data_IF_696741927398
#
_entry.id   IF_696741927398
#
_cell.length_a   1.000
_cell.length_b   1.000
_cell.length_c   1.000
_cell.angle_alpha   90.00
_cell.angle_beta   90.00
_cell.angle_gamma   90.00
#
_symmetry.space_group_name_H-M   'P 1'
#
loop_
_entity.id
_entity.type
_entity.pdbx_description
1 polymer ?
#
# COMPACT_ATOMS: atom_id res chain seq x y z
N UNK A 1 -11.66 30.30 -5.45
CA UNK A 1 -10.44 29.63 -4.83
C UNK A 1 -9.19 30.40 -4.83
N UNK A 2 -8.43 30.06 -3.22
CA UNK A 2 -7.13 30.30 -3.25
C UNK A 2 -6.20 30.40 -4.57
N UNK A 3 -5.52 31.70 -4.88
CA UNK A 3 -4.44 31.05 -5.49
C UNK A 3 -3.66 30.51 -4.43
N UNK A 4 -2.59 29.61 -5.64
CA UNK A 4 -1.18 28.83 -5.71
C UNK A 4 -0.09 29.69 -4.77
N UNK A 5 -0.01 30.76 -4.96
CA UNK A 5 0.76 31.78 -4.50
C UNK A 5 0.78 31.92 -3.06
N UNK A 6 -0.63 31.41 -2.67
CA UNK A 6 -0.95 31.96 -1.15
C UNK A 6 -0.72 30.83 -0.13
N UNK A 7 -0.34 29.62 -0.75
CA UNK A 7 -0.04 28.17 0.20
C UNK A 7 1.82 27.85 -0.74
N UNK A 8 2.13 29.12 -1.30
CA UNK A 8 3.53 28.62 -1.60
C UNK A 8 4.45 27.80 -0.71
N UNK A 9 4.38 28.17 0.47
CA UNK A 9 5.58 27.96 2.00
C UNK A 9 4.68 26.74 2.64
N UNK A 10 3.53 26.43 2.10
CA UNK A 10 2.69 25.27 2.95
C UNK A 10 2.47 24.07 2.47
N UNK A 11 3.27 22.91 3.15
CA UNK A 11 2.86 21.44 2.63
C UNK A 11 1.42 21.16 2.30
N UNK A 12 1.14 20.45 1.35
CA UNK A 12 0.17 20.18 1.20
C UNK A 12 -0.16 18.41 1.56
N UNK A 13 0.69 17.88 0.25
CA UNK A 13 0.58 16.45 -0.20
C UNK A 13 1.91 16.42 -0.59
N UNK A 14 2.54 15.35 -0.81
CA UNK A 14 3.38 14.33 -1.19
C UNK A 14 2.90 14.74 -3.16
N UNK A 15 3.92 14.90 -4.13
CA UNK A 15 3.36 15.20 -5.37
C UNK A 15 2.53 15.54 -6.23
N UNK A 16 1.63 16.41 -4.93
CA UNK A 16 0.65 16.94 -6.18
C UNK A 16 1.24 18.20 -7.07
N UNK A 17 0.39 18.30 -8.15
CA UNK A 17 1.27 19.01 -9.28
C UNK A 17 0.30 20.47 -9.32
N UNK A 18 -0.32 21.05 -8.23
CA UNK A 18 -0.72 22.01 -8.22
C UNK A 18 -1.74 22.50 -6.60
N UNK A 19 -1.42 23.35 -6.09
CA UNK A 19 -2.20 23.57 -4.78
C UNK A 19 -3.56 24.51 -4.94
N UNK A 20 -4.37 24.44 -6.21
CA UNK A 20 -5.21 25.45 -6.59
C UNK A 20 -6.47 24.05 -6.62
N UNK A 21 -7.06 24.47 -6.62
CA UNK A 21 -8.76 23.78 -6.48
C UNK A 21 -9.08 22.47 -5.18
N UNK A 22 -9.73 21.38 -5.97
CA UNK A 22 -9.77 20.47 -4.42
C UNK A 22 -8.74 19.73 -4.42
N UNK A 23 -8.34 19.18 -3.50
CA UNK A 23 -7.54 17.83 -2.90
C UNK A 23 -8.03 17.33 -1.78
N UNK A 24 -7.48 16.55 -1.63
CA UNK A 24 -7.78 15.36 -0.60
C UNK A 24 -6.57 14.88 0.48
N UNK A 25 -6.47 16.14 0.91
CA UNK A 25 -4.57 15.21 2.11
C UNK A 25 -4.98 14.84 3.15
N UNK A 26 -4.03 13.64 2.91
CA UNK A 26 -3.67 13.09 4.32
C UNK A 26 -3.94 14.41 5.62
N UNK A 27 -4.61 13.94 6.80
CA UNK A 27 -4.68 15.16 7.70
C UNK A 27 -2.75 14.54 8.43
N UNK A 28 -2.16 13.51 8.50
CA UNK A 28 -1.11 12.86 8.57
C UNK A 28 -0.75 11.86 7.62
N UNK A 29 0.14 12.34 6.26
CA UNK A 29 0.65 11.50 5.41
C UNK A 29 1.73 10.47 5.88
N UNK A 30 2.61 10.49 6.62
CA UNK A 30 3.35 9.69 7.09
C UNK A 30 2.61 8.79 8.24
N UNK A 31 1.59 9.18 8.79
CA UNK A 31 0.96 8.12 9.49
C UNK A 31 0.10 7.48 8.46
N UNK A 32 -0.29 8.21 7.78
CA UNK A 32 -1.45 7.11 6.53
C UNK A 32 -0.54 6.37 5.65
N UNK A 33 1.07 6.21 5.29
CA UNK A 33 1.48 5.43 5.05
C UNK A 33 1.89 3.89 5.41
N UNK A 34 1.29 3.71 6.72
CA UNK A 34 1.73 3.12 7.48
C UNK A 34 3.01 2.63 7.85
N UNK A 35 3.99 3.23 7.64
CA UNK A 35 5.33 2.77 8.07
C UNK A 35 5.90 3.14 9.53
N UNK A 36 5.21 3.46 9.90
CA UNK A 36 5.09 3.45 11.82
C UNK A 36 4.72 2.04 12.11
N UNK A 37 3.63 1.79 11.66
CA UNK A 37 3.15 -0.12 12.21
C UNK A 37 3.54 -0.80 11.40
N UNK A 38 4.28 -0.56 10.32
CA UNK A 38 5.03 -1.55 10.06
C UNK A 38 6.29 -1.88 10.18
N UNK A 39 6.96 -0.68 10.76
CA UNK A 39 8.31 -0.54 11.58
C UNK A 39 7.97 -1.17 13.31
N UNK A 40 6.99 -1.08 13.50
CA UNK A 40 6.08 -1.26 14.77
C UNK A 40 6.38 -2.94 14.78
N UNK A 41 5.18 -3.64 14.05
CA UNK A 41 5.11 -4.62 13.90
C UNK A 41 6.20 -5.56 13.76
N UNK A 42 7.70 -5.09 12.69
CA UNK A 42 8.42 -5.72 12.89
C UNK A 42 9.44 -5.66 13.87
N UNK A 43 9.33 -4.83 14.76
CA UNK A 43 10.24 -4.78 15.65
C UNK A 43 10.17 -5.30 17.14
N UNK A 44 7.81 -5.84 17.48
CA UNK A 44 7.36 -6.74 18.43
C UNK A 44 7.37 -8.01 17.79
N UNK A 45 7.33 -8.25 16.74
CA UNK A 45 7.37 -9.73 15.98
C UNK A 45 8.72 -10.66 16.64
N UNK A 46 9.90 -9.54 16.20
CA UNK A 46 11.23 -9.98 16.49
C UNK A 46 11.29 -10.02 18.26
N UNK A 47 10.94 -9.02 19.37
CA UNK A 47 10.95 -9.05 20.56
C UNK A 47 10.09 -9.94 20.92
N UNK A 48 8.85 -10.18 20.89
CA UNK A 48 7.89 -11.51 21.40
C UNK A 48 7.92 -12.93 20.56
N UNK A 49 9.16 -13.30 19.40
CA UNK A 49 9.12 -14.29 19.23
C UNK A 49 7.63 -14.51 18.44
N UNK A 50 6.77 -13.58 17.58
CA UNK A 50 5.73 -14.32 16.91
C UNK A 50 6.31 -13.96 15.51
N UNK A 51 5.08 -14.47 14.44
CA UNK A 51 4.85 -13.75 13.22
C UNK A 51 5.21 -12.37 13.01
N UNK A 52 5.38 -12.14 11.73
CA UNK A 52 4.89 -10.74 11.95
C UNK A 52 3.55 -11.51 10.88
N UNK A 53 2.79 -9.59 10.83
CA UNK A 53 1.25 -9.58 10.10
C UNK A 53 2.00 -9.73 8.80
N UNK A 54 2.67 -9.37 8.11
CA UNK A 54 2.95 -9.71 6.50
C UNK A 54 4.00 -10.19 6.14
N UNK A 55 4.22 -11.43 6.58
CA UNK A 55 5.74 -12.40 6.38
C UNK A 55 5.61 -12.50 4.71
N UNK A 56 6.08 -13.60 5.11
CA UNK A 56 7.15 -14.40 3.45
C UNK A 56 5.28 -14.79 3.11
N UNK A 57 5.06 -15.84 3.32
CA UNK A 57 3.83 -16.57 2.95
C UNK A 57 2.64 -15.46 2.60
N UNK A 58 2.57 -14.46 3.55
CA UNK A 58 1.37 -13.71 2.73
C UNK A 58 1.74 -12.57 1.67
N UNK A 59 3.48 -12.81 1.31
CA UNK A 59 3.79 -11.76 0.22
C UNK A 59 4.04 -13.25 -1.17
N UNK A 60 4.11 -14.04 -0.96
CA UNK A 60 3.79 -15.48 -1.77
C UNK A 60 2.46 -15.11 -2.65
N UNK A 61 1.79 -15.50 -1.71
CA UNK A 61 0.30 -15.25 -2.32
C UNK A 61 -0.42 -14.20 -2.63
N UNK A 62 0.13 -12.74 -1.89
CA UNK A 62 -0.26 -11.55 -2.96
C UNK A 62 0.21 -11.57 -4.49
N UNK A 63 1.33 -12.08 -4.78
CA UNK A 63 2.06 -12.18 -5.95
C UNK A 63 1.33 -13.14 -6.83
N UNK A 64 0.65 -14.78 -6.24
CA UNK A 64 0.22 -15.31 -7.16
C UNK A 64 -1.01 -14.63 -7.32
N UNK A 65 -2.03 -14.01 -6.32
CA UNK A 65 -2.85 -13.73 -6.40
C UNK A 65 -2.93 -12.64 -8.06
N UNK A 66 -2.21 -11.60 -7.73
CA UNK A 66 -1.68 -10.85 -8.99
C UNK A 66 -1.61 -11.32 -10.30
N UNK A 67 -0.78 -12.19 -10.33
CA UNK A 67 -0.25 -13.32 -11.49
C UNK A 67 -1.65 -13.27 -12.13
N UNK A 68 -2.30 -14.31 -11.25
CA UNK A 68 -3.53 -14.77 -12.02
C UNK A 68 -4.34 -13.81 -12.47
N UNK A 69 -4.81 -12.37 -11.73
CA UNK A 69 -5.58 -11.78 -11.86
C UNK A 69 -5.13 -11.03 -13.41
N UNK A 70 -3.63 -10.93 -13.59
CA UNK A 70 -3.01 -10.35 -15.18
C UNK A 70 -3.22 -11.34 -15.90
N UNK A 71 -3.05 -12.59 -15.72
CA UNK A 71 -3.28 -14.06 -16.75
C UNK A 71 -4.67 -13.91 -16.68
N UNK A 72 -5.69 -13.78 -16.15
CA UNK A 72 -7.07 -13.47 -16.27
C UNK A 72 -7.45 -12.89 -17.57
N UNK A 73 -7.19 -11.26 -17.10
CA UNK A 73 -7.05 -10.53 -17.82
C UNK A 73 -6.86 -10.42 -19.21
N UNK A 74 -5.11 -11.11 -19.64
CA UNK A 74 -4.86 -11.38 -20.92
C UNK A 74 -5.85 -12.43 -21.86
N UNK A 75 -6.41 -13.54 -20.78
CA UNK A 75 -7.09 -14.70 -21.52
C UNK A 75 -8.62 -13.49 -21.99
N UNK A 76 -8.84 -12.62 -21.22
CA UNK A 76 -9.73 -12.08 -21.45
C UNK A 76 -11.40 -12.64 -20.41
N UNK A 77 -10.65 -12.69 -19.26
CA UNK A 77 -11.49 -12.73 -18.42
C UNK A 77 -11.97 -14.09 -17.70
N UNK A 78 -11.03 -15.12 -18.44
CA UNK A 78 -11.55 -16.46 -17.93
C UNK A 78 -10.64 -16.59 -16.99
N UNK A 79 -11.84 -17.82 -15.75
CA UNK A 79 -11.15 -18.26 -14.92
C UNK A 79 -9.45 -18.44 -15.10
N UNK A 80 -8.86 -18.92 -13.68
CA UNK A 80 -7.63 -18.92 -13.40
C UNK A 80 -7.45 -19.36 -11.94
N UNK A 81 -7.08 -20.48 -12.10
CA UNK A 81 -6.58 -20.95 -10.86
C UNK A 81 -5.35 -20.38 -9.92
N UNK A 82 -5.28 -19.54 -9.14
CA UNK A 82 -4.79 -18.66 -7.81
C UNK A 82 -3.67 -19.95 -7.35
N UNK A 83 -2.20 -20.29 -7.94
CA UNK A 83 -1.36 -21.14 -6.57
C UNK A 83 -0.82 -21.00 -5.57
N UNK A 84 -1.81 -21.06 -5.05
CA UNK A 84 -1.38 -20.59 -3.55
C UNK A 84 -0.84 -22.06 -3.29
N UNK A 85 -0.11 -22.04 -2.42
CA UNK A 85 0.31 -23.18 -0.97
C UNK A 85 -0.63 -23.71 0.03
N UNK A 86 -1.26 -23.99 0.95
CA UNK A 86 -1.32 -24.46 1.89
C UNK A 86 -1.11 -24.95 2.10
N UNK A 87 0.23 -25.43 2.13
CA UNK A 87 0.20 -26.96 2.61
C UNK A 87 1.70 -26.19 3.97
N UNK A 88 1.81 -25.71 3.58
CA UNK A 88 2.65 -24.39 4.73
C UNK A 88 2.15 -23.87 5.83
#
# INVERSE_FOLDING_TARGET
>A
NPREEQLADVYVMEKIGTKQGWSNPSPDENWMFGYPQEIQDFMEAIATDREPKSGTLAASDVVNVLYAAYLSAERKGEEVDIPIDFAI
#
